data_IF_900712027365
#
_entry.id   IF_900712027365
#
_cell.length_a   1.000
_cell.length_b   1.000
_cell.length_c   1.000
_cell.angle_alpha   90.00
_cell.angle_beta   90.00
_cell.angle_gamma   90.00
#
_symmetry.space_group_name_H-M   'P 1'
#
loop_
_entity.id
_entity.type
_entity.pdbx_description
1 polymer ?
#
# COMPACT_ATOMS: atom_id res chain seq x y z
N UNK A 1 -10.76 11.62 -14.18
CA UNK A 1 -11.09 11.39 -12.39
C UNK A 1 -9.81 11.78 -12.31
N UNK A 2 -10.39 12.69 -10.82
CA UNK A 2 -9.12 13.35 -10.93
C UNK A 2 -9.54 13.56 -8.89
N UNK A 3 -9.10 12.72 -8.53
CA UNK A 3 -9.00 12.45 -7.19
C UNK A 3 -7.56 12.99 -6.28
N UNK A 4 -7.36 13.79 -5.53
CA UNK A 4 -6.12 13.89 -4.74
C UNK A 4 -5.52 12.68 -3.90
N UNK A 5 -4.25 12.26 -3.82
CA UNK A 5 -4.04 11.30 -3.32
C UNK A 5 -2.62 11.59 -2.99
N UNK A 6 -2.39 10.67 -1.32
CA UNK A 6 -0.85 10.68 -1.09
C UNK A 6 -0.39 9.19 -1.65
N UNK A 7 0.72 8.70 -1.96
CA UNK A 7 1.44 7.58 -1.98
C UNK A 7 2.33 6.85 -0.93
N UNK A 8 1.63 5.43 -0.47
CA UNK A 8 1.83 4.96 0.61
C UNK A 8 2.88 3.94 0.04
N UNK A 9 4.01 3.87 1.03
CA UNK A 9 5.38 3.06 1.22
C UNK A 9 4.81 1.81 1.40
N UNK A 10 5.10 0.91 0.89
CA UNK A 10 4.77 -0.67 1.75
C UNK A 10 6.09 -0.85 2.32
N UNK A 11 6.09 -1.15 3.90
CA UNK A 11 6.98 -1.72 5.13
C UNK A 11 6.49 -3.31 5.18
N UNK A 12 7.31 -4.19 5.04
CA UNK A 12 7.23 -5.47 5.83
C UNK A 12 8.15 -5.76 7.25
N UNK A 13 7.47 -6.02 8.62
CA UNK A 13 8.19 -6.07 9.31
C UNK A 13 7.89 -7.70 9.98
N UNK A 14 8.95 -8.78 10.36
CA UNK A 14 8.90 -9.48 11.32
C UNK A 14 8.80 -8.88 12.42
N UNK A 15 7.49 -9.73 13.17
CA UNK A 15 7.13 -9.69 14.43
C UNK A 15 7.26 -11.11 14.92
N UNK A 16 7.51 -10.89 16.43
CA UNK A 16 7.39 -12.28 16.93
C UNK A 16 5.90 -12.68 17.32
N UNK A 17 5.62 -13.93 17.01
CA UNK A 17 4.62 -14.14 17.72
C UNK A 17 4.56 -14.94 19.29
N UNK A 18 4.12 -13.85 20.25
CA UNK A 18 4.00 -14.27 21.22
C UNK A 18 3.79 -15.59 21.66
N UNK A 19 2.40 -16.23 21.27
CA UNK A 19 2.66 -17.77 21.28
C UNK A 19 3.32 -18.91 21.25
N UNK A 20 4.08 -18.45 19.61
CA UNK A 20 4.77 -19.32 18.74
C UNK A 20 6.41 -19.54 19.46
N UNK A 21 7.03 -18.12 19.65
CA UNK A 21 7.87 -17.64 20.03
C UNK A 21 8.37 -18.70 21.17
N UNK A 22 9.70 -19.15 21.03
CA UNK A 22 10.36 -20.03 21.99
C UNK A 22 10.06 -21.35 22.15
N UNK A 23 9.12 -21.80 21.66
CA UNK A 23 8.44 -23.16 21.67
C UNK A 23 8.98 -24.10 20.80
N UNK A 24 9.81 -25.29 21.60
CA UNK A 24 10.25 -26.19 20.60
C UNK A 24 9.70 -27.14 20.01
N UNK A 25 7.98 -27.32 20.23
CA UNK A 25 7.26 -27.87 19.14
C UNK A 25 6.94 -27.12 18.26
N UNK A 26 7.25 -26.13 17.98
CA UNK A 26 6.53 -24.90 16.62
C UNK A 26 8.35 -24.59 15.83
N UNK A 27 8.26 -24.95 14.97
CA UNK A 27 8.84 -24.69 13.60
C UNK A 27 9.49 -22.94 13.77
N UNK A 28 10.60 -22.77 13.97
CA UNK A 28 11.50 -21.52 14.09
C UNK A 28 11.00 -20.43 13.05
N UNK A 29 10.41 -21.26 11.37
CA UNK A 29 9.93 -20.54 10.75
C UNK A 29 8.48 -19.76 11.20
N UNK A 30 7.84 -19.86 11.90
CA UNK A 30 6.86 -20.04 12.69
C UNK A 30 6.73 -18.76 13.53
N UNK A 31 7.45 -18.68 14.33
CA UNK A 31 8.07 -18.07 15.10
C UNK A 31 7.78 -16.27 15.27
N UNK A 32 7.68 -16.42 14.11
CA UNK A 32 7.78 -14.67 13.28
C UNK A 32 6.43 -14.30 12.46
N UNK A 33 6.01 -13.63 12.99
CA UNK A 33 4.64 -13.01 11.48
C UNK A 33 5.13 -11.94 10.46
N UNK A 34 4.76 -11.71 9.59
CA UNK A 34 4.87 -10.57 8.80
C UNK A 34 3.86 -9.51 8.77
N UNK A 35 4.28 -8.54 9.13
CA UNK A 35 3.14 -7.48 9.58
C UNK A 35 3.52 -6.71 8.31
N UNK A 36 2.58 -6.27 8.07
CA UNK A 36 2.49 -5.41 6.61
C UNK A 36 2.15 -4.13 6.75
N UNK A 37 3.06 -2.91 6.86
CA UNK A 37 2.33 -1.40 7.54
C UNK A 37 2.34 -0.58 5.79
N UNK A 38 1.50 0.59 5.82
CA UNK A 38 1.34 1.31 4.55
C UNK A 38 1.60 2.88 5.12
N UNK A 39 2.73 3.12 4.98
CA UNK A 39 3.48 4.92 5.54
C UNK A 39 3.24 5.65 4.61
N UNK A 40 3.17 6.78 4.79
CA UNK A 40 3.05 8.07 4.25
C UNK A 40 4.48 8.07 3.57
N UNK A 41 4.55 8.85 2.19
CA UNK A 41 5.69 8.83 1.74
C UNK A 41 5.62 10.46 1.51
N UNK A 42 5.03 11.32 2.12
CA UNK A 42 5.01 12.85 1.94
C UNK A 42 4.87 12.98 0.56
N UNK A 43 4.32 12.13 -0.92
CA UNK A 43 4.93 12.46 -2.24
C UNK A 43 3.01 12.39 -2.68
N UNK A 44 2.47 13.77 -3.08
CA UNK A 44 1.18 13.74 -3.21
C UNK A 44 0.91 13.73 -5.20
N UNK A 45 0.21 13.47 -5.44
CA UNK A 45 -0.54 13.53 -7.15
C UNK A 45 -1.95 13.18 -7.04
N UNK A 46 -2.37 13.05 -8.25
CA UNK A 46 -4.03 13.44 -8.67
C UNK A 46 -3.92 11.85 -9.52
N UNK A 47 -4.83 11.15 -8.92
CA UNK A 47 -5.29 9.71 -9.54
C UNK A 47 -6.19 10.21 -10.88
N UNK A 48 -5.76 10.08 -12.05
CA UNK A 48 -6.01 10.18 -13.54
C UNK A 48 -6.82 8.67 -13.92
N UNK A 49 -6.46 8.15 -13.82
CA UNK A 49 -7.26 6.53 -14.00
C UNK A 49 -6.82 5.44 -13.06
N UNK A 50 -8.08 4.50 -13.38
CA UNK A 50 -7.77 2.96 -12.59
C UNK A 50 -7.99 2.38 -13.99
N UNK A 51 -7.53 0.94 -13.61
CA UNK A 51 -7.41 0.16 -14.77
C UNK A 51 -8.22 -1.17 -13.78
N UNK A 52 -9.28 -1.70 -14.48
CA UNK A 52 -9.95 -3.11 -13.29
C UNK A 52 -10.04 -3.65 -14.63
N UNK A 53 -9.27 -5.27 -14.41
CA UNK A 53 -9.15 -6.74 -15.15
C UNK A 53 -10.10 -7.06 -15.15
N UNK A 54 -10.54 -7.83 -16.13
CA UNK A 54 -11.28 -8.84 -16.13
C UNK A 54 -11.17 -10.20 -15.20
N UNK A 55 -9.85 -10.36 -15.39
CA UNK A 55 -8.82 -11.53 -14.50
C UNK A 55 -8.98 -10.90 -13.14
N UNK A 56 -8.71 -12.49 -12.56
CA UNK A 56 -7.91 -12.20 -10.78
C UNK A 56 -6.64 -10.89 -11.02
N UNK A 57 -6.56 -10.14 -11.45
CA UNK A 57 -4.92 -9.80 -11.28
C UNK A 57 -5.73 -8.38 -10.50
N UNK A 58 -4.69 -7.52 -9.40
CA UNK A 58 -5.32 -6.47 -8.87
C UNK A 58 -5.33 -5.19 -10.09
N UNK A 59 -6.14 -4.16 -9.34
CA UNK A 59 -6.93 -3.35 -10.10
C UNK A 59 -5.35 -2.35 -10.45
N UNK A 60 -5.06 -1.31 -11.39
CA UNK A 60 -4.01 -0.66 -11.50
C UNK A 60 -4.22 0.91 -11.85
N UNK A 61 -3.66 1.46 -10.79
CA UNK A 61 -3.98 3.10 -11.22
C UNK A 61 -2.83 3.93 -11.93
N UNK A 62 -3.08 5.39 -12.36
CA UNK A 62 -2.28 5.85 -12.61
C UNK A 62 -2.34 7.52 -12.16
N UNK A 63 -1.33 8.07 -11.21
CA UNK A 63 -1.28 8.98 -10.57
C UNK A 63 -0.32 10.07 -11.42
N UNK A 64 -0.85 11.08 -11.62
CA UNK A 64 0.14 12.28 -11.92
C UNK A 64 0.31 12.97 -10.76
N UNK A 65 1.69 12.84 -10.14
CA UNK A 65 2.84 13.30 -9.53
C UNK A 65 2.92 15.02 -9.14
N UNK A 66 2.85 15.54 -8.48
CA UNK A 66 2.75 16.88 -8.59
C UNK A 66 4.11 17.74 -8.94
N UNK A 67 5.15 16.43 -9.02
CA UNK A 67 6.61 17.11 -9.89
C UNK A 67 6.51 16.92 -11.45
N UNK A 68 4.92 16.35 -11.95
CA UNK A 68 4.95 16.43 -13.40
C UNK A 68 4.96 14.64 -13.78
N UNK A 69 5.41 14.15 -13.52
CA UNK A 69 5.92 12.60 -13.20
C UNK A 69 4.41 12.19 -13.24
N UNK A 70 4.34 10.92 -14.15
CA UNK A 70 3.33 9.79 -14.33
C UNK A 70 3.76 8.31 -13.40
N UNK A 71 2.58 8.26 -12.52
CA UNK A 71 3.34 7.08 -11.90
C UNK A 71 2.36 5.77 -11.72
N UNK A 72 2.43 4.78 -12.26
CA UNK A 72 2.03 3.25 -12.23
C UNK A 72 1.36 2.76 -10.93
N UNK A 73 0.94 2.66 -10.49
CA UNK A 73 0.84 1.86 -8.75
C UNK A 73 -0.13 0.64 -9.23
N UNK A 74 0.29 -0.50 -9.01
CA UNK A 74 -0.44 -1.91 -8.95
C UNK A 74 -1.02 -2.43 -7.35
N UNK A 75 -2.03 -2.46 -7.64
CA UNK A 75 -3.31 -1.91 -6.59
C UNK A 75 -3.41 -0.96 -5.74
N UNK A 76 -4.81 -0.73 -5.08
CA UNK A 76 -4.96 0.68 -4.93
C UNK A 76 -4.76 0.87 -3.52
N UNK A 77 -4.19 -0.22 -2.67
CA UNK A 77 -3.71 -0.23 -1.78
C UNK A 77 -2.44 0.74 -0.85
N UNK A 78 -1.76 0.93 -1.79
CA UNK A 78 -0.36 2.06 -1.90
C UNK A 78 -1.03 3.65 -2.05
N UNK A 79 -2.00 3.66 -2.21
CA UNK A 79 -2.84 5.06 -2.46
C UNK A 79 -4.08 5.18 -1.51
N UNK A 80 -3.66 6.73 -1.04
CA UNK A 80 -4.65 7.19 0.04
C UNK A 80 -5.44 8.24 -0.97
N UNK A 81 -6.68 8.29 -0.53
CA UNK A 81 -7.51 9.68 -1.39
C UNK A 81 -7.22 10.30 -0.08
N UNK A 82 -6.69 11.51 -0.32
CA UNK A 82 -6.89 12.63 0.33
C UNK A 82 -8.35 13.24 0.18
N UNK A 83 -9.37 13.68 1.65
CA UNK A 83 -10.58 13.90 1.93
C UNK A 83 -10.41 15.81 1.28
N UNK A 84 -10.86 16.03 0.61
CA UNK A 84 -10.98 18.11 0.09
C UNK A 84 -12.07 18.49 1.11
N UNK A 85 -11.18 19.02 1.64
CA UNK A 85 -12.09 20.42 2.68
C UNK A 85 -12.80 21.18 1.74
N UNK A 86 -13.84 21.04 1.51
CA UNK A 86 -15.28 22.19 1.00
C UNK A 86 -15.06 23.48 1.46
N UNK A 87 -14.73 24.53 0.80
CA UNK A 87 -14.76 25.85 1.12
C UNK A 87 -15.96 26.28 0.83
#
# INVERSE_FOLDING_TARGET
MNIRVELLARIEKSVKDEFAFGDESIPQSHWYNIEKRYEPTGEFGTLIQITQFTDNRRAQAVVLMDSGEFVEVNGLDTIKALEEVAE
#
